data_IF_783167208554
#
_entry.id   IF_783167208554
#
_cell.length_a   1.000
_cell.length_b   1.000
_cell.length_c   1.000
_cell.angle_alpha   90.00
_cell.angle_beta   90.00
_cell.angle_gamma   90.00
#
_symmetry.space_group_name_H-M   'P 1'
#
loop_
_entity.id
_entity.type
_entity.pdbx_description
1 polymer ?
#
# COMPACT_ATOMS: atom_id res chain seq x y z
N UNK A 1 22.91 -14.34 6.68
CA UNK A 1 22.03 -12.92 6.61
C UNK A 1 21.93 -13.22 5.02
N UNK A 2 21.00 -13.23 4.06
CA UNK A 2 21.12 -13.43 2.62
C UNK A 2 20.76 -12.13 2.26
N UNK A 3 21.79 -11.42 1.23
CA UNK A 3 21.95 -10.76 0.26
C UNK A 3 21.00 -10.49 -0.67
N UNK A 4 20.19 -9.88 -0.67
CA UNK A 4 18.92 -9.89 -1.29
C UNK A 4 19.21 -9.20 -2.73
N UNK A 5 20.26 -8.21 -2.82
CA UNK A 5 20.06 -7.15 -3.70
C UNK A 5 21.56 -8.21 -4.67
N UNK A 6 21.65 -8.42 -4.54
CA UNK A 6 22.49 -9.65 -5.32
C UNK A 6 22.31 -10.96 -6.04
N UNK A 7 20.97 -11.49 -5.84
CA UNK A 7 19.94 -12.68 -5.79
C UNK A 7 19.50 -12.42 -7.42
N UNK A 8 19.51 -13.24 -8.12
CA UNK A 8 18.88 -13.03 -8.98
C UNK A 8 17.28 -12.85 -9.39
N UNK A 9 16.88 -11.86 -10.42
CA UNK A 9 15.80 -10.79 -10.31
C UNK A 9 14.76 -12.15 -10.15
N UNK A 10 14.20 -13.25 -10.13
CA UNK A 10 13.47 -14.26 -9.93
C UNK A 10 13.38 -14.28 -8.91
N UNK A 11 14.63 -14.62 -7.87
CA UNK A 11 14.42 -14.87 -6.49
C UNK A 11 14.36 -13.51 -5.48
N UNK A 12 14.44 -12.23 -5.97
CA UNK A 12 14.39 -11.16 -5.69
C UNK A 12 12.87 -10.98 -6.07
N UNK A 13 12.09 -11.31 -6.93
CA UNK A 13 10.33 -11.65 -7.25
C UNK A 13 10.07 -12.18 -6.16
N UNK A 14 9.97 -13.48 -5.69
CA UNK A 14 9.98 -14.46 -4.68
C UNK A 14 10.14 -13.48 -2.81
N UNK A 15 11.15 -13.05 -3.18
CA UNK A 15 10.97 -12.12 -1.83
C UNK A 15 10.24 -11.23 -1.78
N UNK A 16 9.85 -10.49 -2.45
CA UNK A 16 8.86 -9.67 -2.74
C UNK A 16 7.27 -10.08 -2.54
N UNK A 17 7.11 -11.30 -3.21
CA UNK A 17 5.56 -12.07 -2.94
C UNK A 17 6.16 -12.50 -1.17
N UNK A 18 6.80 -12.48 -0.81
CA UNK A 18 6.81 -12.88 0.65
C UNK A 18 6.68 -12.20 1.26
N UNK A 19 6.57 -10.88 1.60
CA UNK A 19 6.69 -9.46 2.13
C UNK A 19 5.37 -9.25 2.19
N UNK A 20 4.60 -9.09 0.93
CA UNK A 20 3.48 -8.54 0.55
C UNK A 20 2.50 -10.23 1.49
N UNK A 21 2.74 -11.30 1.33
CA UNK A 21 2.20 -12.50 2.21
C UNK A 21 2.61 -12.19 3.38
N UNK A 22 3.80 -11.83 3.84
CA UNK A 22 3.79 -11.68 5.55
C UNK A 22 2.89 -10.43 6.06
N UNK A 23 2.79 -9.28 5.19
CA UNK A 23 2.05 -7.90 5.48
C UNK A 23 0.75 -8.51 5.66
N UNK A 24 0.44 -8.77 4.69
CA UNK A 24 -1.29 -9.43 4.50
C UNK A 24 -1.51 -10.17 5.62
N UNK A 25 -0.81 -11.40 6.23
CA UNK A 25 -1.00 -12.58 7.19
C UNK A 25 -0.78 -11.22 8.57
N UNK A 26 -0.09 -10.40 8.79
CA UNK A 26 0.27 -9.87 10.39
C UNK A 26 -0.49 -8.79 10.50
N UNK A 27 -0.80 -7.68 9.26
CA UNK A 27 -1.25 -6.36 9.74
C UNK A 27 -3.03 -6.63 9.42
N UNK A 28 -3.71 -5.54 9.98
CA UNK A 28 -4.99 -5.32 9.86
C UNK A 28 -4.85 -4.58 8.58
N UNK A 29 -4.13 -3.40 8.68
CA UNK A 29 -4.50 -2.46 7.58
C UNK A 29 -4.34 -3.23 5.97
N UNK A 30 -3.37 -3.81 6.10
CA UNK A 30 -3.17 -4.82 4.54
C UNK A 30 -4.27 -5.51 4.45
N UNK A 31 -4.90 -6.08 5.21
CA UNK A 31 -6.01 -7.10 4.80
C UNK A 31 -7.20 -5.90 4.23
N UNK A 32 -7.20 -5.10 4.97
CA UNK A 32 -8.19 -4.42 4.38
C UNK A 32 -7.67 -3.04 3.50
N UNK A 33 -6.70 -3.39 2.69
CA UNK A 33 -6.56 -2.61 1.79
C UNK A 33 -6.56 -3.75 0.29
N UNK A 34 -6.25 -4.77 0.72
CA UNK A 34 -6.38 -6.01 -0.57
C UNK A 34 -8.06 -5.90 -0.19
N UNK A 35 -8.95 -5.98 0.75
CA UNK A 35 -10.24 -6.20 0.28
C UNK A 35 -11.14 -5.05 -0.18
N UNK A 36 -10.42 -3.85 -0.34
CA UNK A 36 -10.71 -2.93 -1.09
C UNK A 36 -10.24 -2.79 -2.13
N UNK A 37 -9.16 -2.87 -2.06
CA UNK A 37 -8.69 -3.21 -3.62
C UNK A 37 -9.59 -4.22 -4.51
N UNK A 38 -9.74 -4.94 -4.21
CA UNK A 38 -11.06 -5.92 -4.05
C UNK A 38 -12.18 -5.80 -5.46
N UNK A 39 -13.17 -4.82 -4.17
CA UNK A 39 -14.08 -4.31 -4.24
C UNK A 39 -13.88 -2.81 -5.61
N UNK A 40 -12.64 -2.53 -5.71
CA UNK A 40 -12.19 -1.49 -6.78
C UNK A 40 -12.77 -2.20 -8.21
N UNK A 41 -11.67 -3.08 -8.34
CA UNK A 41 -11.52 -3.93 -9.71
C UNK A 41 -13.05 -4.30 -9.92
N UNK A 42 -13.82 -5.15 -8.84
CA UNK A 42 -15.11 -5.70 -9.12
C UNK A 42 -15.62 -3.85 -9.79
N UNK A 43 -15.74 -3.18 -9.04
CA UNK A 43 -16.78 -1.70 -9.25
C UNK A 43 -16.29 -1.30 -10.95
N UNK A 44 -14.89 -1.43 -11.10
CA UNK A 44 -14.14 -1.04 -12.80
C UNK A 44 -14.53 -1.71 -13.80
N UNK A 45 -14.70 -3.34 -13.44
CA UNK A 45 -15.62 -4.27 -14.42
C UNK A 45 -16.50 -4.01 -14.88
N UNK A 46 -17.56 -3.56 -13.75
CA UNK A 46 -18.59 -3.27 -14.02
C UNK A 46 -19.02 -1.56 -14.60
N UNK A 47 -18.40 -0.92 -14.28
CA UNK A 47 -18.42 0.62 -14.50
C UNK A 47 -17.90 0.97 -15.89
N UNK A 48 -17.09 0.39 -16.35
CA UNK A 48 -16.15 0.42 -17.80
C UNK A 48 -16.25 1.52 -17.96
N UNK A 49 -15.22 2.63 -16.82
CA UNK A 49 -15.03 4.16 -16.74
C UNK A 49 -14.02 4.28 -18.37
N UNK A 50 -13.05 3.07 -18.48
CA UNK A 50 -12.29 3.50 -19.91
C UNK A 50 -10.71 3.33 -19.36
N UNK A 51 -9.64 3.11 -20.25
CA UNK A 51 -8.42 2.65 -19.96
C UNK A 51 -7.83 3.46 -18.87
N UNK A 52 -7.72 5.01 -19.02
CA UNK A 52 -7.43 6.13 -18.09
C UNK A 52 -7.59 5.36 -16.68
N UNK A 53 -8.96 5.87 -16.28
CA UNK A 53 -9.30 5.50 -15.07
C UNK A 53 -8.64 4.22 -14.32
N UNK A 54 -8.79 2.94 -15.32
CA UNK A 54 -7.92 1.91 -15.08
C UNK A 54 -6.48 2.27 -14.34
N UNK A 55 -6.08 2.86 -15.00
CA UNK A 55 -4.48 2.93 -14.95
C UNK A 55 -4.61 4.05 -13.93
N UNK A 56 -5.40 5.15 -13.96
CA UNK A 56 -5.25 6.17 -12.41
C UNK A 56 -5.09 5.52 -11.14
N UNK A 57 -6.33 4.20 -11.18
CA UNK A 57 -6.99 4.09 -9.90
C UNK A 57 -5.80 2.42 -9.46
N UNK A 58 -5.41 1.74 -10.64
CA UNK A 58 -4.49 0.98 -10.42
C UNK A 58 -3.23 1.73 -9.66
N UNK A 59 -2.75 2.51 -10.08
CA UNK A 59 -1.95 3.62 -9.63
C UNK A 59 -1.94 4.17 -8.25
N UNK A 60 -2.91 4.73 -8.11
CA UNK A 60 -2.95 4.92 -7.10
C UNK A 60 -3.34 4.09 -5.41
N UNK A 61 -3.92 2.71 -6.14
CA UNK A 61 -3.81 1.47 -5.21
C UNK A 61 -2.88 0.98 -5.11
N UNK A 62 -1.43 1.15 -5.99
CA UNK A 62 -0.28 0.21 -5.91
C UNK A 62 0.14 1.58 -4.46
N UNK A 63 0.27 3.20 -5.23
CA UNK A 63 0.88 3.62 -4.23
C UNK A 63 0.45 3.34 -2.49
N UNK A 64 -0.97 3.12 -2.29
CA UNK A 64 -1.56 2.96 -0.94
C UNK A 64 -0.56 1.80 -0.73
N UNK A 65 -0.73 0.61 -1.10
CA UNK A 65 -0.22 -0.57 -0.65
C UNK A 65 1.24 -0.54 -0.41
N UNK A 66 1.97 0.01 -1.08
CA UNK A 66 3.55 -0.10 -1.60
C UNK A 66 4.23 1.00 -0.09
N UNK A 67 3.35 2.36 -0.25
CA UNK A 67 3.20 3.07 1.62
C UNK A 67 3.11 2.20 3.26
N UNK A 68 2.06 1.63 2.77
CA UNK A 68 1.70 0.26 3.84
C UNK A 68 2.63 -0.68 3.70
N UNK A 69 3.53 -0.68 2.82
CA UNK A 69 4.62 -2.30 2.94
C UNK A 69 5.69 -1.93 3.66
N UNK A 70 6.27 -0.38 3.11
CA UNK A 70 7.23 0.86 3.60
C UNK A 70 7.15 1.14 5.69
N UNK A 71 5.61 1.62 5.67
CA UNK A 71 4.98 1.69 6.88
C UNK A 71 5.57 0.14 8.03
N UNK A 72 5.16 -0.95 7.39
CA UNK A 72 5.33 -2.26 8.26
C UNK A 72 6.40 -2.18 8.49
N UNK A 73 7.28 -2.07 7.39
CA UNK A 73 8.72 -2.49 7.93
C UNK A 73 9.95 -1.99 8.78
N UNK A 74 9.04 -0.12 8.78
CA UNK A 74 9.69 0.44 9.33
C UNK A 74 9.39 0.37 10.38
N UNK A 75 8.01 0.11 11.01
CA UNK A 75 7.26 0.17 12.17
C UNK A 75 8.02 -1.48 13.01
N UNK A 76 8.18 -2.31 12.54
CA UNK A 76 9.08 -3.65 12.39
C UNK A 76 10.35 -3.62 13.00
N UNK A 77 11.16 -2.93 12.05
CA UNK A 77 12.13 -2.42 12.82
C UNK A 77 12.27 -1.18 13.44
N UNK A 78 11.69 -0.59 13.84
CA UNK A 78 11.87 0.27 15.06
C UNK A 78 11.29 -0.33 16.12
N UNK A 79 10.41 -1.60 15.79
CA UNK A 79 10.33 -2.10 17.37
C UNK A 79 11.17 -3.66 17.81
N UNK A 80 12.08 -3.72 16.74
CA UNK A 80 13.24 -4.49 16.75
C UNK A 80 13.98 -3.87 17.61
N UNK A 81 14.33 -2.78 16.82
CA UNK A 81 15.68 -2.30 17.72
C UNK A 81 15.43 -1.75 18.75
N UNK A 82 14.18 -0.80 19.23
CA UNK A 82 14.46 0.42 20.22
C UNK A 82 12.20 -0.32 20.86
N UNK A 83 12.26 -1.79 21.11
CA UNK A 83 11.11 -1.78 21.92
C UNK A 83 10.45 -0.83 22.56
N UNK A 84 11.30 -0.07 23.56
CA UNK A 84 10.89 0.82 24.57
C UNK A 84 10.39 2.38 23.82
N UNK A 85 9.45 2.63 24.12
CA UNK A 85 8.39 4.04 23.78
C UNK A 85 9.34 5.10 24.26
N UNK A 86 10.17 6.18 23.24
CA UNK A 86 11.05 6.81 23.12
C UNK A 86 10.48 7.90 21.81
N UNK A 87 10.91 9.56 22.63
CA UNK A 87 10.04 10.45 21.04
C UNK A 87 10.31 10.47 19.81
N UNK A 88 12.08 9.99 19.66
CA UNK A 88 12.31 9.57 18.39
C UNK A 88 12.08 8.77 17.26
N UNK A 89 11.69 7.18 18.20
CA UNK A 89 11.21 6.42 17.46
C UNK A 89 9.87 6.19 17.34
N UNK A 90 8.71 7.20 18.07
CA UNK A 90 7.90 7.70 17.92
C UNK A 90 7.55 8.29 16.82
N UNK A 91 8.33 9.86 16.58
CA UNK A 91 8.24 10.47 15.28
C UNK A 91 8.44 9.55 13.92
N UNK A 92 9.43 8.74 14.06
CA UNK A 92 9.61 7.71 12.83
C UNK A 92 8.57 7.46 12.39
N UNK A 93 7.88 6.98 13.26
CA UNK A 93 6.61 5.65 13.18
C UNK A 93 5.68 6.60 12.44
N UNK A 94 5.28 7.75 12.92
CA UNK A 94 4.20 9.02 12.97
C UNK A 94 4.73 9.13 11.43
N UNK A 95 5.81 9.21 11.09
CA UNK A 95 6.63 9.80 9.57
C UNK A 95 5.86 8.91 8.86
N UNK A 96 5.99 7.22 8.99
CA UNK A 96 5.72 6.64 8.44
C UNK A 96 4.34 6.11 8.15
N UNK A 97 3.46 6.35 9.23
CA UNK A 97 1.89 6.68 9.04
C UNK A 97 1.20 7.26 8.11
N UNK A 98 2.09 8.71 8.71
CA UNK A 98 1.73 10.05 7.56
C UNK A 98 1.72 9.49 5.64
N UNK A 99 2.87 8.61 5.51
CA UNK A 99 3.21 8.48 4.16
C UNK A 99 2.15 7.71 3.67
N UNK A 100 1.60 6.66 4.53
CA UNK A 100 0.46 5.87 3.99
C UNK A 100 -0.90 6.86 4.06
N UNK A 101 -1.06 7.76 5.32
CA UNK A 101 -2.42 9.09 4.91
C UNK A 101 -1.73 9.63 3.90
N UNK A 102 -1.18 10.42 3.37
CA UNK A 102 -0.83 10.91 2.06
C UNK A 102 -1.42 10.50 0.75
N UNK A 103 -1.05 9.14 0.65
CA UNK A 103 -1.18 8.08 -0.12
C UNK A 103 -2.87 7.84 -0.40
N UNK A 104 -3.11 7.70 0.63
CA UNK A 104 -4.78 7.26 0.86
C UNK A 104 -5.30 8.41 0.41
N UNK A 105 -5.12 9.56 0.82
CA UNK A 105 -6.01 10.88 0.50
C UNK A 105 -5.67 10.93 -0.62
N UNK A 106 -4.52 11.02 -1.81
CA UNK A 106 -4.46 10.98 -3.40
C UNK A 106 -5.34 10.24 -3.53
N UNK A 107 -5.56 8.93 -3.39
CA UNK A 107 -6.38 8.06 -3.46
C UNK A 107 -7.66 8.21 -3.29
N UNK A 108 -7.96 8.70 -2.35
CA UNK A 108 -9.20 8.94 -2.54
C UNK A 108 -9.94 10.05 -3.29
N UNK A 109 -9.06 11.11 -3.45
CA UNK A 109 -9.02 11.99 -4.65
C UNK A 109 -9.27 11.82 -6.15
N UNK A 110 -8.88 10.88 -6.21
CA UNK A 110 -8.62 10.34 -7.51
C UNK A 110 -10.37 9.59 -7.64
N UNK A 111 -10.28 8.58 -6.42
CA UNK A 111 -12.09 8.00 -6.14
C UNK A 111 -12.83 9.20 -6.31
N UNK A 112 -12.81 10.38 -5.57
CA UNK A 112 -13.76 11.29 -5.78
C UNK A 112 -13.92 11.77 -7.62
N UNK A 113 -12.84 11.85 -8.19
CA UNK A 113 -12.71 12.27 -9.33
C UNK A 113 -13.39 11.81 -10.87
N UNK A 114 -13.25 9.88 -10.29
CA UNK A 114 -13.78 9.00 -10.88
C UNK A 114 -15.41 9.00 -10.77
N UNK A 115 -16.11 9.27 -9.68
CA UNK A 115 -17.39 9.16 -9.03
C UNK A 115 -18.17 10.57 -9.98
N UNK A 116 -17.12 11.69 -9.92
CA UNK A 116 -17.63 13.06 -11.00
C UNK A 116 -17.69 12.66 -12.21
N UNK A 117 -16.66 11.75 -12.98
CA UNK A 117 -16.30 11.70 -14.18
C UNK A 117 -18.05 10.16 -14.29
N UNK A 118 -18.39 9.27 -13.81
CA UNK A 118 -19.15 8.35 -14.16
C UNK A 118 -20.58 9.51 -13.64
N UNK A 119 -20.33 10.25 -12.96
CA UNK A 119 -22.43 10.81 -12.65
C UNK A 119 -22.72 12.14 -14.02
N UNK A 120 -20.96 12.37 -14.44
CA UNK A 120 -21.52 12.96 -15.96
C UNK A 120 -21.60 12.69 -17.55
N UNK A 121 -21.20 11.21 -17.30
CA UNK A 121 -21.40 10.92 -18.27
C UNK A 121 -22.79 10.23 -18.65
#
# INVERSE_FOLDING_TARGET
>A
MTDHKNQPFYKRVGFALAGIGYAVRSEQSAKIQVGAFAILVVALLILQPGPFWWALMMLASAGVFAAEMFNTAIEHLADHLHPEIHPHIRAVKDCAAAGVLIASLGAAAAAVALVVHLVGR
#
